data_IF_292576475433
#
_entry.id   IF_292576475433
#
_cell.length_a   1.000
_cell.length_b   1.000
_cell.length_c   1.000
_cell.angle_alpha   90.00
_cell.angle_beta   90.00
_cell.angle_gamma   90.00
#
_symmetry.space_group_name_H-M   'P 1'
#
loop_
_entity.id
_entity.type
_entity.pdbx_description
1 polymer ?
#
# COMPACT_ATOMS: atom_id res chain seq x y z
N UNK A 1 -14.57 7.14 6.14
CA UNK A 1 -14.97 6.89 4.33
C UNK A 1 -13.66 6.43 3.82
N UNK A 2 -13.86 5.26 2.98
CA UNK A 2 -12.50 4.91 2.05
C UNK A 2 -13.75 5.82 1.07
N UNK A 3 -12.41 6.50 0.07
CA UNK A 3 -13.26 6.73 -1.34
C UNK A 3 -13.69 5.44 -2.14
N UNK A 4 -14.20 5.27 -2.83
CA UNK A 4 -14.98 4.24 -4.04
C UNK A 4 -13.60 4.31 -5.07
N UNK A 5 -13.29 3.08 -5.01
CA UNK A 5 -11.90 2.52 -5.67
C UNK A 5 -12.19 3.05 -7.13
N UNK A 6 -13.29 3.18 -7.90
CA UNK A 6 -14.22 3.32 -8.77
C UNK A 6 -13.83 4.68 -9.07
N UNK A 7 -13.90 5.79 -8.45
CA UNK A 7 -14.17 6.99 -8.68
C UNK A 7 -12.58 7.31 -9.13
N UNK A 8 -11.44 6.52 -8.31
CA UNK A 8 -9.87 6.88 -8.86
C UNK A 8 -9.51 6.43 -10.40
N UNK A 9 -10.19 5.12 -10.55
CA UNK A 9 -10.15 4.10 -11.68
C UNK A 9 -10.80 5.20 -12.93
N UNK A 10 -12.33 5.66 -12.31
CA UNK A 10 -12.48 6.50 -13.27
C UNK A 10 -11.75 7.68 -13.88
N UNK A 11 -10.88 8.36 -12.95
CA UNK A 11 -10.48 9.34 -12.94
C UNK A 11 -9.05 9.35 -13.76
N UNK A 12 -8.44 8.20 -13.96
CA UNK A 12 -7.08 7.54 -14.36
C UNK A 12 -7.90 6.98 -15.75
N UNK A 13 -8.75 6.66 -16.07
CA UNK A 13 -9.10 6.55 -17.68
C UNK A 13 -8.86 7.39 -18.47
N UNK A 14 -10.06 8.53 -17.85
CA UNK A 14 -10.53 9.84 -18.50
C UNK A 14 -8.57 10.61 -18.69
N UNK A 15 -7.67 10.59 -17.61
CA UNK A 15 -6.84 11.35 -18.28
C UNK A 15 -6.00 10.61 -19.24
N UNK A 16 -5.95 9.28 -19.31
CA UNK A 16 -5.26 8.49 -20.44
C UNK A 16 -6.15 9.06 -22.24
N UNK A 17 -7.58 9.16 -21.76
CA UNK A 17 -8.27 9.02 -22.84
C UNK A 17 -7.88 10.60 -23.22
N UNK A 18 -7.75 11.81 -22.70
CA UNK A 18 -7.22 12.94 -22.88
C UNK A 18 -6.05 13.27 -22.90
N UNK A 19 -5.27 12.57 -22.71
CA UNK A 19 -3.47 12.45 -23.08
C UNK A 19 -3.45 11.64 -24.40
N UNK A 20 -4.28 10.61 -25.06
CA UNK A 20 -4.70 10.35 -26.03
C UNK A 20 -4.88 10.98 -27.16
N UNK A 21 -6.00 11.67 -26.87
CA UNK A 21 -6.75 12.42 -27.81
C UNK A 21 -6.02 13.83 -28.21
N UNK A 22 -5.61 14.25 -27.09
CA UNK A 22 -4.18 15.35 -27.29
C UNK A 22 -3.18 15.18 -28.26
N UNK A 23 -2.49 13.81 -28.39
CA UNK A 23 -1.72 13.34 -29.23
C UNK A 23 -2.04 13.42 -30.81
N UNK A 24 -3.31 13.20 -30.68
CA UNK A 24 -4.07 12.59 -32.05
C UNK A 24 -3.96 14.19 -32.94
N UNK A 25 -4.69 15.01 -32.10
CA UNK A 25 -4.73 16.56 -32.68
C UNK A 25 -3.65 17.00 -33.47
N UNK A 26 -2.16 16.90 -33.00
CA UNK A 26 -0.84 17.48 -33.05
C UNK A 26 -0.12 16.81 -34.24
N UNK A 27 -0.26 15.38 -34.39
CA UNK A 27 0.37 14.49 -35.25
C UNK A 27 -0.67 14.62 -36.96
N UNK A 28 -1.57 15.07 -36.87
CA UNK A 28 -2.03 15.69 -38.48
C UNK A 28 -1.43 16.61 -39.05
N UNK A 29 -1.25 18.01 -38.33
CA UNK A 29 -0.96 18.86 -38.73
C UNK A 29 0.57 19.23 -38.60
N UNK A 30 1.10 19.08 -39.88
CA UNK A 30 2.49 19.16 -40.24
C UNK A 30 2.43 20.48 -40.44
N UNK A 31 3.41 21.37 -40.03
CA UNK A 31 3.54 22.92 -40.31
C UNK A 31 4.02 22.92 -41.55
N UNK A 32 3.47 24.20 -41.99
CA UNK A 32 3.55 24.81 -43.57
C UNK A 32 4.91 24.50 -44.56
N UNK A 33 6.04 23.91 -43.58
CA UNK A 33 7.18 23.47 -43.95
C UNK A 33 7.33 21.62 -43.57
N UNK A 34 6.20 21.23 -43.36
CA UNK A 34 6.45 19.89 -42.85
C UNK A 34 7.13 19.04 -41.69
N UNK A 35 7.23 20.12 -40.96
CA UNK A 35 7.31 19.41 -39.38
C UNK A 35 6.50 19.27 -38.91
N UNK A 36 6.56 18.41 -38.12
CA UNK A 36 5.84 17.86 -37.06
C UNK A 36 5.85 17.94 -35.79
N UNK A 37 5.09 19.11 -35.06
CA UNK A 37 5.71 19.02 -33.77
C UNK A 37 6.06 17.88 -32.71
N UNK A 38 7.46 17.71 -32.14
CA UNK A 38 6.92 16.61 -31.34
C UNK A 38 6.39 16.90 -29.75
N UNK A 39 5.37 16.10 -29.36
CA UNK A 39 4.85 16.35 -28.20
C UNK A 39 5.84 15.61 -27.16
N UNK A 40 6.58 17.29 -26.45
CA UNK A 40 7.06 17.18 -25.21
C UNK A 40 6.21 17.42 -24.07
N UNK A 41 6.73 16.13 -23.47
CA UNK A 41 5.67 15.92 -21.70
C UNK A 41 6.07 16.85 -21.13
N UNK A 42 5.69 17.40 -19.94
CA UNK A 42 6.04 18.03 -18.41
C UNK A 42 7.16 17.84 -18.33
N UNK A 43 7.82 16.12 -17.71
CA UNK A 43 8.64 15.55 -17.55
C UNK A 43 9.78 16.06 -18.01
N UNK A 44 9.70 15.87 -19.74
CA UNK A 44 10.82 16.22 -20.76
C UNK A 44 11.40 17.60 -20.34
N UNK A 45 10.57 18.69 -19.65
CA UNK A 45 10.98 20.04 -19.23
C UNK A 45 11.54 20.00 -18.14
N UNK A 46 11.12 18.78 -17.04
CA UNK A 46 12.00 19.32 -16.25
C UNK A 46 13.77 19.22 -15.76
N UNK A 47 14.20 19.69 -14.77
CA UNK A 47 15.41 19.59 -14.61
C UNK A 47 15.67 18.02 -14.39
N UNK A 48 17.04 17.56 -14.65
CA UNK A 48 17.36 16.47 -14.13
C UNK A 48 17.57 16.26 -13.09
N UNK A 49 17.39 16.98 -11.82
CA UNK A 49 17.01 16.94 -10.56
C UNK A 49 15.90 16.70 -10.35
N UNK A 50 14.51 17.75 -10.57
CA UNK A 50 13.45 17.77 -10.45
C UNK A 50 12.92 16.01 -11.06
N UNK A 51 12.97 15.93 -12.52
CA UNK A 51 13.00 14.54 -12.72
C UNK A 51 13.33 13.21 -12.54
N UNK A 52 13.97 13.07 -11.12
CA UNK A 52 14.80 12.60 -10.09
C UNK A 52 13.78 12.15 -9.19
N UNK A 53 14.02 13.26 -8.24
CA UNK A 53 12.19 13.48 -7.44
C UNK A 53 11.07 12.91 -7.72
N UNK A 54 10.68 13.69 -9.25
CA UNK A 54 9.38 13.23 -9.82
C UNK A 54 9.46 11.33 -9.84
N UNK A 55 10.59 10.33 -10.27
CA UNK A 55 10.61 9.46 -10.31
C UNK A 55 10.86 8.82 -9.22
N UNK A 56 10.88 9.24 -7.94
CA UNK A 56 11.38 8.36 -6.90
C UNK A 56 9.99 7.63 -6.48
N UNK A 57 9.63 6.49 -5.74
CA UNK A 57 8.75 5.79 -5.75
C UNK A 57 8.56 6.98 -4.60
N UNK A 58 7.01 6.99 -4.39
CA UNK A 58 6.44 7.54 -3.06
C UNK A 58 6.61 7.13 -2.01
N UNK A 59 6.22 7.71 -0.51
CA UNK A 59 6.56 7.22 0.54
C UNK A 59 5.36 6.19 0.54
N UNK A 60 5.65 4.36 0.72
CA UNK A 60 4.60 3.86 0.52
C UNK A 60 3.89 3.37 1.84
N UNK A 61 3.00 4.25 2.58
CA UNK A 61 2.15 4.18 3.75
C UNK A 61 1.43 2.52 4.12
N UNK A 62 2.30 1.79 4.53
CA UNK A 62 1.43 0.63 4.81
C UNK A 62 0.76 0.51 5.87
N UNK A 63 -0.27 0.66 5.89
CA UNK A 63 -1.51 0.03 6.60
C UNK A 63 -1.05 -1.01 7.43
N UNK A 64 -0.20 -1.79 8.15
CA UNK A 64 -0.44 -3.27 8.76
C UNK A 64 -1.33 -2.98 9.84
N UNK A 65 -2.37 -3.83 9.20
CA UNK A 65 -4.04 -3.90 10.22
C UNK A 65 -3.34 -4.97 11.64
N UNK A 66 -2.35 -5.43 11.71
CA UNK A 66 -1.96 -6.29 12.71
C UNK A 66 -0.48 -5.76 13.54
N UNK A 67 -0.17 -4.61 13.48
CA UNK A 67 0.99 -4.23 14.23
C UNK A 67 0.60 -4.63 15.73
N UNK A 68 -0.63 -3.89 15.74
CA UNK A 68 -1.61 -3.83 17.44
C UNK A 68 -1.80 -5.07 18.21
N UNK A 69 -1.87 -5.43 19.27
CA UNK A 69 -2.28 -6.60 19.60
C UNK A 69 -4.09 -6.58 19.39
N UNK A 70 -4.34 -7.44 19.15
CA UNK A 70 -5.81 -7.77 18.61
C UNK A 70 -6.67 -8.22 19.41
N UNK A 71 -7.79 -8.16 19.75
CA UNK A 71 -8.18 -8.92 20.86
C UNK A 71 -8.38 -10.28 20.81
N UNK A 72 -8.69 -11.23 21.66
CA UNK A 72 -8.09 -12.56 21.76
C UNK A 72 -9.39 -13.43 20.51
N UNK A 73 -10.80 -13.25 21.10
CA UNK A 73 -11.47 -13.43 20.01
C UNK A 73 -11.60 -13.30 18.45
N UNK A 74 -10.51 -12.62 17.75
CA UNK A 74 -10.05 -12.13 16.47
C UNK A 74 -9.16 -13.43 16.18
N UNK A 75 -8.27 -13.36 17.18
CA UNK A 75 -6.88 -13.91 17.37
C UNK A 75 -7.68 -15.78 16.90
N UNK A 76 -8.32 -15.90 17.79
CA UNK A 76 -8.55 -17.42 18.05
C UNK A 76 -9.51 -17.70 16.36
N UNK A 77 -9.98 -16.90 15.49
CA UNK A 77 -10.28 -17.17 14.37
C UNK A 77 -9.84 -16.43 13.03
N UNK A 78 -8.19 -16.52 13.22
CA UNK A 78 -7.12 -16.00 12.44
C UNK A 78 -6.65 -17.64 12.03
N UNK A 79 -6.12 -17.89 10.82
CA UNK A 79 -5.28 -18.78 10.08
C UNK A 79 -4.33 -19.12 10.90
N UNK A 80 -3.89 -20.01 10.85
CA UNK A 80 -2.39 -20.95 11.85
C UNK A 80 -1.41 -20.09 11.20
N UNK A 81 -1.00 -19.68 9.74
CA UNK A 81 -0.12 -18.94 9.18
C UNK A 81 0.17 -17.64 10.24
N UNK A 82 -1.03 -17.11 10.47
CA UNK A 82 -1.48 -15.81 11.16
C UNK A 82 -1.08 -15.67 12.50
N UNK A 83 -1.22 -16.65 13.12
CA UNK A 83 -0.48 -16.88 14.59
C UNK A 83 0.42 -16.98 14.88
N UNK A 84 1.25 -17.65 13.82
CA UNK A 84 2.73 -18.19 14.08
C UNK A 84 3.03 -16.95 13.59
N UNK A 85 2.86 -16.07 12.49
CA UNK A 85 3.92 -14.80 12.35
C UNK A 85 3.64 -13.31 13.42
N UNK A 86 2.08 -13.21 13.90
CA UNK A 86 2.43 -12.40 14.50
C UNK A 86 2.27 -12.43 16.18
N UNK A 87 1.93 -13.73 16.69
CA UNK A 87 2.13 -13.91 18.00
C UNK A 87 3.86 -13.82 18.56
N UNK A 88 4.72 -14.11 17.50
CA UNK A 88 6.04 -13.79 18.17
C UNK A 88 6.39 -12.65 18.05
N UNK A 89 5.88 -11.85 16.83
CA UNK A 89 6.05 -10.17 16.79
C UNK A 89 5.29 -9.30 17.86
N UNK A 90 4.24 -9.76 18.53
CA UNK A 90 3.59 -9.00 19.92
C UNK A 90 4.39 -9.22 20.93
N UNK A 91 4.84 -10.47 21.11
CA UNK A 91 5.81 -11.07 22.15
C UNK A 91 7.25 -10.42 22.45
N UNK A 92 7.76 -10.04 21.11
CA UNK A 92 8.55 -8.82 20.98
C UNK A 92 8.40 -7.45 21.54
N UNK A 93 7.09 -6.79 20.96
CA UNK A 93 6.87 -5.44 21.40
C UNK A 93 6.03 -5.23 22.51
N UNK A 94 5.55 -6.50 23.35
CA UNK A 94 4.60 -5.87 24.60
C UNK A 94 4.63 -6.68 25.28
N UNK A 95 5.65 -7.44 24.84
CA UNK A 95 5.69 -8.66 26.30
C UNK A 95 4.23 -9.60 26.87
N UNK A 96 4.91 -11.18 27.46
CA UNK A 96 3.83 -12.02 27.77
C UNK A 96 2.61 -11.76 28.52
N UNK A 97 3.36 -11.16 29.53
CA UNK A 97 2.50 -10.16 30.82
C UNK A 97 1.08 -9.55 30.05
N UNK A 98 2.02 -8.44 29.34
CA UNK A 98 0.72 -7.55 28.71
C UNK A 98 -0.19 -7.99 28.31
N UNK A 99 -0.07 -9.68 27.12
CA UNK A 99 -0.38 -9.79 26.48
C UNK A 99 -1.34 -10.93 27.41
N UNK A 100 -1.21 -11.44 28.30
CA UNK A 100 -2.33 -12.44 29.39
C UNK A 100 -3.33 -11.48 29.66
N UNK A 101 -2.41 -10.19 30.04
CA UNK A 101 -3.39 -9.42 30.90
C UNK A 101 -5.22 -9.03 29.91
N UNK A 102 -4.25 -8.25 28.63
CA UNK A 102 -5.53 -7.98 27.15
C UNK A 102 -5.93 -8.95 26.61
N UNK A 103 -6.09 -10.23 27.17
CA UNK A 103 -6.57 -11.35 26.12
C UNK A 103 -7.13 -12.22 27.38
N UNK A 104 -6.78 -11.06 28.79
CA UNK A 104 -7.85 -11.79 30.13
C UNK A 104 -7.57 -13.44 30.35
N UNK A 105 -6.06 -14.05 29.73
CA UNK A 105 -5.62 -15.54 30.16
C UNK A 105 -4.60 -15.59 31.20
N UNK A 106 -5.41 -16.45 31.72
CA UNK A 106 -3.68 -16.88 33.00
C UNK A 106 -2.30 -17.28 32.52
N UNK A 107 -1.55 -17.13 32.67
CA UNK A 107 -0.07 -17.33 32.10
C UNK A 107 0.04 -18.82 31.58
N UNK A 108 -0.65 -19.86 32.33
CA UNK A 108 -0.97 -21.25 31.72
C UNK A 108 -1.85 -21.30 30.58
N UNK A 109 -2.63 -20.66 30.72
CA UNK A 109 -3.43 -20.73 29.28
C UNK A 109 -2.69 -19.87 28.19
N UNK A 110 -1.77 -19.00 28.39
CA UNK A 110 -1.11 -18.52 27.24
C UNK A 110 0.15 -19.54 26.85
N UNK A 111 0.40 -20.15 27.88
CA UNK A 111 2.06 -21.61 27.34
C UNK A 111 0.97 -22.46 26.93
N UNK A 112 -0.32 -22.91 26.61
CA UNK A 112 -0.76 -24.22 25.83
C UNK A 112 -0.93 -23.31 24.43
N UNK A 113 -1.28 -22.44 24.30
CA UNK A 113 -1.42 -21.76 22.69
C UNK A 113 -0.34 -21.56 22.41
N UNK A 114 1.27 -21.44 23.14
CA UNK A 114 2.46 -21.09 22.48
C UNK A 114 2.39 -22.73 22.66
N UNK A 115 2.79 -23.69 23.01
CA UNK A 115 3.11 -24.87 22.81
C UNK A 115 2.08 -25.67 21.87
N UNK A 116 1.09 -24.97 21.60
CA UNK A 116 0.12 -25.78 20.02
C UNK A 116 0.91 -25.21 18.50
N UNK A 117 1.37 -24.07 19.41
CA UNK A 117 2.02 -22.85 18.01
C UNK A 117 3.71 -23.37 17.71
N UNK A 118 4.41 -24.22 18.70
CA UNK A 118 5.70 -24.31 18.63
C UNK A 118 6.41 -23.34 18.85
N UNK A 119 6.24 -22.24 20.03
CA UNK A 119 6.50 -20.62 20.19
C UNK A 119 7.29 -20.79 21.35
#
# INVERSE_FOLDING_TARGET
MKPPETEIEKSYYEEIREKKTTASGIRGRASRLGRVGSMVMPSERMSGKDKRDYRRPGPLITYSLFEDLVPFDVFDRMKYEQHVQLLPKWRKNYGDEYICRQWGLSRFGFGIILEALRL
#
